data_IF_207354495218
#
_entry.id   IF_207354495218
#
_cell.length_a   1.000
_cell.length_b   1.000
_cell.length_c   1.000
_cell.angle_alpha   90.00
_cell.angle_beta   90.00
_cell.angle_gamma   90.00
#
_symmetry.space_group_name_H-M   'P 1'
#
loop_
_entity.id
_entity.type
_entity.pdbx_description
1 polymer ?
#
# COMPACT_ATOMS: atom_id res chain seq x y z
N UNK A 1 16.93 -54.86 -39.67
CA UNK A 1 16.39 -55.20 -40.74
C UNK A 1 15.33 -54.89 -40.50
N UNK A 2 14.57 -54.64 -41.51
CA UNK A 2 13.25 -54.12 -41.59
C UNK A 2 12.37 -55.19 -42.40
N UNK A 3 10.83 -55.37 -41.39
CA UNK A 3 9.52 -55.40 -42.26
C UNK A 3 8.33 -55.51 -40.88
N UNK A 4 7.65 -54.75 -40.65
CA UNK A 4 6.74 -53.94 -41.84
C UNK A 4 4.98 -55.14 -41.15
N UNK A 5 4.42 -54.31 -40.68
CA UNK A 5 2.58 -54.40 -40.68
C UNK A 5 1.78 -55.38 -41.45
N UNK A 6 0.74 -55.72 -41.09
CA UNK A 6 -0.60 -55.78 -41.51
C UNK A 6 -1.50 -56.48 -40.74
N UNK A 7 -3.10 -55.91 -40.08
CA UNK A 7 -4.16 -55.87 -40.20
C UNK A 7 -4.79 -56.76 -40.75
N UNK A 8 -5.93 -57.65 -40.24
CA UNK A 8 -6.52 -57.93 -40.50
C UNK A 8 -7.87 -57.71 -40.01
N UNK A 9 -9.12 -57.23 -40.39
CA UNK A 9 -10.73 -57.02 -40.56
C UNK A 9 -11.26 -58.00 -40.37
N UNK A 10 -12.53 -58.44 -39.10
CA UNK A 10 -13.31 -58.73 -39.88
C UNK A 10 -14.41 -58.58 -38.10
N UNK A 11 -15.11 -57.29 -38.60
CA UNK A 11 -17.01 -57.71 -38.22
C UNK A 11 -17.36 -58.19 -37.38
N UNK A 12 -18.63 -57.23 -36.85
CA UNK A 12 -19.81 -57.26 -35.85
C UNK A 12 -20.51 -56.30 -36.35
N UNK A 13 -21.78 -56.35 -37.48
CA UNK A 13 -22.55 -55.68 -37.35
C UNK A 13 -23.66 -55.77 -36.77
N UNK A 14 -24.57 -55.23 -35.74
CA UNK A 14 -25.93 -55.03 -35.62
C UNK A 14 -26.70 -53.48 -35.38
N UNK A 15 -27.32 -53.19 -36.14
CA UNK A 15 -28.58 -51.71 -36.38
C UNK A 15 -28.76 -51.45 -34.51
N UNK A 16 -28.56 -49.88 -35.24
CA UNK A 16 -30.28 -49.65 -35.20
C UNK A 16 -30.47 -48.57 -33.64
N UNK A 17 -30.52 -47.44 -33.88
CA UNK A 17 -31.67 -46.48 -33.13
C UNK A 17 -30.85 -44.93 -33.13
N UNK A 18 -31.32 -44.14 -33.41
CA UNK A 18 -31.24 -42.92 -33.73
C UNK A 18 -32.44 -41.99 -32.48
N UNK A 19 -31.07 -41.06 -31.41
CA UNK A 19 -32.00 -40.30 -30.69
C UNK A 19 -31.59 -39.08 -30.62
N UNK A 20 -31.53 -38.14 -31.38
CA UNK A 20 -30.58 -36.71 -31.41
C UNK A 20 -32.09 -35.95 -30.67
N UNK A 21 -31.43 -35.68 -29.41
CA UNK A 21 -32.82 -34.34 -28.84
C UNK A 21 -32.19 -33.20 -28.73
N UNK A 22 -31.82 -32.55 -29.82
CA UNK A 22 -32.08 -31.00 -30.17
C UNK A 22 -33.62 -30.69 -29.26
N UNK A 23 -33.49 -29.70 -28.38
CA UNK A 23 -35.05 -29.02 -27.92
C UNK A 23 -34.77 -27.97 -28.48
N UNK A 24 -34.98 -27.77 -29.84
CA UNK A 24 -36.03 -26.03 -30.40
C UNK A 24 -37.61 -26.44 -30.43
N UNK A 25 -38.14 -25.57 -29.56
CA UNK A 25 -39.92 -25.51 -29.90
C UNK A 25 -39.70 -23.96 -28.70
N UNK A 26 -40.58 -23.66 -29.30
CA UNK A 26 -40.87 -22.90 -30.60
C UNK A 26 -41.62 -21.52 -30.44
N UNK A 27 -41.71 -20.23 -30.88
CA UNK A 27 -42.32 -18.98 -31.25
C UNK A 27 -43.78 -19.56 -31.07
N UNK A 28 -44.43 -18.31 -30.57
CA UNK A 28 -45.99 -17.81 -31.13
C UNK A 28 -46.07 -16.68 -30.65
N UNK A 29 -45.85 -15.83 -32.19
CA UNK A 29 -46.16 -14.35 -31.72
C UNK A 29 -47.40 -13.67 -31.82
N UNK A 30 -47.32 -12.76 -30.83
CA UNK A 30 -47.97 -11.73 -31.53
C UNK A 30 -47.30 -10.25 -31.18
N UNK A 31 -47.08 -10.07 -32.79
CA UNK A 31 -46.02 -8.50 -32.64
C UNK A 31 -47.09 -7.52 -32.44
N UNK A 32 -46.20 -6.43 -31.75
CA UNK A 32 -46.61 -5.53 -31.85
C UNK A 32 -45.38 -4.18 -31.61
N UNK A 33 -44.62 -3.75 -32.56
CA UNK A 33 -43.90 -2.97 -33.42
C UNK A 33 -42.94 -2.28 -32.33
N UNK A 34 -41.25 -2.87 -32.87
CA UNK A 34 -40.41 -1.35 -32.03
C UNK A 34 -40.46 -0.30 -32.56
N UNK A 35 -39.89 0.67 -31.51
CA UNK A 35 -38.87 1.93 -31.72
C UNK A 35 -38.41 2.42 -30.25
N UNK A 36 -37.15 3.12 -30.03
CA UNK A 36 -36.50 2.16 -29.03
C UNK A 36 -36.69 3.38 -28.35
N UNK A 37 -36.35 2.91 -26.54
CA UNK A 37 -35.86 3.64 -25.86
C UNK A 37 -35.20 3.34 -24.84
N UNK A 38 -33.74 4.12 -24.57
CA UNK A 38 -32.60 4.30 -23.77
C UNK A 38 -33.17 2.98 -22.39
N UNK A 39 -31.40 2.84 -21.98
CA UNK A 39 -30.97 2.29 -20.78
C UNK A 39 -31.31 0.98 -19.95
N UNK A 40 -30.58 0.14 -20.05
CA UNK A 40 -29.82 0.09 -18.63
C UNK A 40 -28.53 -0.60 -18.35
N UNK A 41 -27.04 -0.22 -18.35
CA UNK A 41 -25.76 -0.85 -18.51
C UNK A 41 -26.37 -2.11 -16.88
N UNK A 42 -25.93 -3.29 -17.83
CA UNK A 42 -26.08 -4.43 -16.40
C UNK A 42 -24.58 -3.94 -16.00
N UNK A 43 -24.50 -2.80 -15.01
CA UNK A 43 -23.26 -3.41 -14.27
C UNK A 43 -23.31 -4.45 -13.57
N UNK A 44 -22.52 -5.40 -14.67
CA UNK A 44 -21.76 -6.65 -13.75
C UNK A 44 -21.02 -6.06 -12.26
N UNK A 45 -22.17 -6.26 -11.38
CA UNK A 45 -21.44 -6.06 -9.97
C UNK A 45 -20.25 -7.03 -9.88
N UNK A 46 -19.12 -6.78 -9.92
CA UNK A 46 -18.07 -7.72 -9.73
C UNK A 46 -17.41 -7.49 -8.73
N UNK A 47 -18.04 -8.55 -7.25
CA UNK A 47 -18.04 -8.10 -5.80
C UNK A 47 -16.26 -8.18 -5.63
N UNK A 48 -16.16 -6.21 -5.73
CA UNK A 48 -15.12 -6.09 -4.80
C UNK A 48 -14.80 -7.09 -3.91
N UNK A 49 -13.62 -7.73 -3.87
CA UNK A 49 -13.35 -8.51 -2.44
C UNK A 49 -12.24 -7.09 -1.63
N UNK A 50 -12.68 -7.00 -0.77
CA UNK A 50 -11.94 -6.22 -0.06
C UNK A 50 -10.60 -6.89 0.46
N UNK A 51 -9.85 -6.33 -0.39
CA UNK A 51 -8.48 -6.63 -0.16
C UNK A 51 -7.90 -5.15 0.48
N UNK A 52 -6.97 -5.42 1.66
CA UNK A 52 -6.18 -3.95 2.23
C UNK A 52 -5.29 -3.49 1.57
N UNK A 53 -4.75 -4.32 0.16
CA UNK A 53 -3.12 -4.00 -0.37
C UNK A 53 -3.83 -4.63 -1.77
N UNK A 54 -3.04 -3.91 -2.27
CA UNK A 54 -2.87 -4.13 -4.40
C UNK A 54 -1.55 -4.64 -4.35
N UNK A 55 -1.24 -5.05 -5.17
CA UNK A 55 0.23 -5.22 -5.70
C UNK A 55 -0.02 -5.05 -7.17
N UNK A 56 1.32 -3.87 -7.81
CA UNK A 56 1.85 -3.93 -8.81
C UNK A 56 2.73 -4.47 -9.33
N UNK A 57 3.21 -5.44 -9.94
CA UNK A 57 4.49 -5.64 -10.60
C UNK A 57 4.79 -5.10 -11.62
N UNK A 58 6.19 -5.17 -11.92
CA UNK A 58 6.88 -4.22 -13.62
C UNK A 58 8.54 -3.97 -13.01
N UNK A 59 8.65 -3.77 -14.16
CA UNK A 59 10.24 -3.78 -14.71
C UNK A 59 10.51 -2.43 -14.45
N UNK A 60 11.79 -1.78 -13.24
CA UNK A 60 11.91 0.02 -13.20
C UNK A 60 12.70 0.16 -14.76
N UNK A 61 12.32 1.28 -14.90
CA UNK A 61 12.67 1.87 -16.48
C UNK A 61 13.68 3.37 -16.16
N UNK A 62 12.94 4.15 -14.90
CA UNK A 62 13.70 5.60 -14.33
C UNK A 62 13.69 5.77 -12.82
N UNK A 63 14.89 5.96 -12.53
CA UNK A 63 15.10 6.22 -11.04
C UNK A 63 15.34 7.54 -10.61
N UNK A 64 14.66 8.67 -10.31
CA UNK A 64 15.44 10.11 -9.67
C UNK A 64 15.22 10.56 -8.19
N UNK A 65 15.97 10.50 -7.70
CA UNK A 65 16.12 11.60 -6.60
C UNK A 65 15.50 12.55 -6.73
N UNK A 66 14.55 13.18 -5.72
CA UNK A 66 13.76 14.68 -5.71
C UNK A 66 14.04 14.64 -3.89
N UNK A 67 14.30 15.94 -3.62
CA UNK A 67 14.23 16.76 -2.55
C UNK A 67 13.71 15.94 -1.30
N UNK A 68 12.67 15.76 -1.43
CA UNK A 68 11.54 15.24 -0.27
C UNK A 68 11.19 13.94 -0.70
N UNK A 69 11.53 13.13 -1.81
CA UNK A 69 10.81 11.52 -2.15
C UNK A 69 12.19 11.07 -3.63
N UNK A 70 11.77 9.31 -3.58
CA UNK A 70 12.46 9.01 -4.63
C UNK A 70 11.27 8.72 -5.83
N UNK A 71 11.79 9.39 -7.23
CA UNK A 71 10.67 9.05 -8.33
C UNK A 71 10.99 7.69 -8.96
N UNK A 72 10.28 6.17 -8.85
CA UNK A 72 10.34 5.02 -9.41
C UNK A 72 9.42 5.26 -10.35
N UNK A 73 9.96 4.93 -12.10
CA UNK A 73 8.67 4.52 -12.76
C UNK A 73 8.83 3.09 -13.21
N UNK A 74 7.85 2.24 -13.37
CA UNK A 74 7.75 0.75 -13.57
C UNK A 74 7.28 0.77 -15.04
N UNK A 75 7.73 -0.09 -15.91
CA UNK A 75 7.14 -0.66 -16.74
C UNK A 75 6.43 -2.04 -16.77
N UNK A 76 4.86 -2.30 -17.03
CA UNK A 76 3.63 -3.37 -16.94
C UNK A 76 2.86 -3.68 -18.42
N UNK A 77 2.30 -4.78 -18.13
CA UNK A 77 1.08 -4.59 -18.95
C UNK A 77 0.33 -3.87 -19.14
N UNK A 78 0.19 -2.72 -18.32
CA UNK A 78 -1.18 -1.99 -18.03
C UNK A 78 -0.56 -0.70 -18.05
N UNK A 79 0.19 -0.19 -19.08
CA UNK A 79 1.17 1.11 -19.48
C UNK A 79 2.02 1.22 -18.36
N UNK A 80 2.64 1.07 -17.39
CA UNK A 80 3.34 1.39 -16.00
C UNK A 80 2.72 2.08 -15.59
N UNK A 81 3.53 2.62 -14.83
CA UNK A 81 2.94 2.95 -13.40
C UNK A 81 4.32 3.95 -12.61
N UNK A 82 4.13 4.97 -12.00
CA UNK A 82 4.88 6.65 -11.50
C UNK A 82 4.71 6.03 -9.92
N UNK A 83 5.76 6.16 -9.17
CA UNK A 83 5.50 5.96 -7.85
C UNK A 83 6.58 7.13 -7.02
N UNK A 84 5.67 7.75 -6.18
CA UNK A 84 6.65 8.83 -5.54
C UNK A 84 7.17 8.11 -4.35
N UNK A 85 7.94 7.58 -3.53
CA UNK A 85 8.23 7.06 -2.33
C UNK A 85 8.90 8.23 -1.17
N UNK A 86 8.96 7.84 -0.56
CA UNK A 86 9.34 8.95 0.90
C UNK A 86 10.92 8.29 0.34
N UNK A 87 11.53 8.82 1.71
CA UNK A 87 13.25 8.25 1.28
C UNK A 87 12.82 7.03 2.93
N UNK A 88 12.35 6.89 3.51
CA UNK A 88 11.99 5.74 4.66
C UNK A 88 11.34 4.54 4.21
N UNK A 89 10.77 4.72 2.88
CA UNK A 89 9.37 3.54 2.28
C UNK A 89 10.53 2.07 2.60
N UNK A 90 10.00 0.87 2.90
CA UNK A 90 10.26 0.08 2.79
C UNK A 90 10.58 -0.68 1.64
N UNK A 91 11.86 -1.02 1.53
CA UNK A 91 12.53 -1.97 0.27
C UNK A 91 13.14 -3.26 0.28
N UNK A 92 13.12 -3.92 0.35
CA UNK A 92 13.83 -5.60 0.10
C UNK A 92 13.85 -6.05 -0.84
N UNK A 93 15.26 -6.29 -0.81
CA UNK A 93 15.61 -7.76 -1.95
C UNK A 93 15.05 -9.41 -1.62
N UNK A 94 14.10 -10.14 -2.38
CA UNK A 94 13.82 -10.87 -2.07
C UNK A 94 14.93 -11.69 -2.24
N UNK A 95 15.71 -11.83 -3.09
CA UNK A 95 17.12 -12.93 -3.23
C UNK A 95 18.17 -12.59 -1.79
N UNK A 96 17.99 -11.90 -0.93
CA UNK A 96 19.25 -11.62 -0.27
C UNK A 96 18.51 -11.60 1.37
N UNK A 97 17.13 -11.01 1.29
CA UNK A 97 16.41 -10.71 2.80
C UNK A 97 16.85 -9.42 2.95
N UNK A 98 17.36 -8.75 2.23
CA UNK A 98 18.36 -7.48 3.38
C UNK A 98 17.51 -6.40 2.43
N UNK A 99 17.16 -5.49 3.68
CA UNK A 99 16.63 -3.91 3.22
C UNK A 99 17.43 -3.54 2.46
N UNK A 100 16.82 -2.60 1.77
CA UNK A 100 17.65 -1.31 0.80
C UNK A 100 17.20 -0.55 0.55
N UNK A 101 17.74 0.83 0.20
CA UNK A 101 17.45 2.09 0.37
C UNK A 101 17.01 2.35 -1.28
N UNK A 102 16.05 3.82 -1.13
CA UNK A 102 15.60 3.67 -3.07
C UNK A 102 16.77 4.09 -3.64
N UNK A 103 18.13 4.23 -3.38
CA UNK A 103 19.32 4.13 -4.06
C UNK A 103 19.65 3.25 -4.67
N UNK A 104 19.14 2.23 -4.09
CA UNK A 104 19.88 0.70 -4.55
C UNK A 104 18.87 0.39 -5.87
N UNK A 105 17.64 1.15 -6.05
CA UNK A 105 17.05 0.39 -6.34
C UNK A 105 17.63 0.80 -8.36
N UNK A 106 17.67 0.04 -9.48
CA UNK A 106 18.42 0.17 -10.49
C UNK A 106 17.18 0.18 -11.56
N UNK A 107 17.56 0.80 -12.97
CA UNK A 107 17.03 0.39 -13.93
C UNK A 107 17.23 -1.23 -14.50
N UNK A 108 16.27 -2.10 -14.74
CA UNK A 108 16.46 -3.37 -15.58
C UNK A 108 15.81 -4.01 -14.12
N UNK A 109 15.88 -3.42 -12.75
CA UNK A 109 15.25 -4.74 -11.97
C UNK A 109 13.60 -4.62 -11.69
N UNK A 110 13.24 -5.78 -11.49
CA UNK A 110 11.82 -6.22 -11.64
C UNK A 110 11.40 -6.31 -9.69
N UNK A 111 10.46 -4.88 -10.15
CA UNK A 111 9.93 -4.78 -8.63
C UNK A 111 8.21 -5.50 -8.34
N UNK A 112 7.81 -5.48 -7.38
CA UNK A 112 6.00 -5.45 -6.67
C UNK A 112 6.30 -4.22 -6.09
N UNK A 113 5.24 -3.29 -6.38
CA UNK A 113 5.07 -1.91 -5.65
C UNK A 113 4.08 -2.44 -4.24
N UNK A 114 3.39 -2.33 -3.15
CA UNK A 114 2.45 -2.89 -2.71
C UNK A 114 1.78 -1.36 -2.02
N UNK A 115 1.11 -1.20 -2.18
CA UNK A 115 -0.28 0.07 -2.40
C UNK A 115 -1.51 -0.30 -1.52
N UNK A 116 -2.23 0.25 -0.58
CA UNK A 116 -2.97 0.57 0.16
C UNK A 116 -4.10 0.33 -0.98
N UNK A 117 -5.50 -0.60 -1.37
CA UNK A 117 -6.43 -1.18 -2.40
C UNK A 117 -6.96 0.45 -2.54
N UNK A 118 -6.92 1.54 -2.12
CA UNK A 118 -7.89 2.80 -2.00
C UNK A 118 -6.98 3.93 -2.30
N UNK A 119 -5.82 3.27 -2.49
CA UNK A 119 -4.48 4.44 -3.14
C UNK A 119 -4.92 5.33 -3.56
N UNK A 120 -5.05 6.68 -3.63
CA UNK A 120 -5.10 7.85 -4.79
C UNK A 120 -4.16 7.47 -5.78
N UNK A 121 -4.41 8.01 -6.79
CA UNK A 121 -3.76 7.95 -8.52
C UNK A 121 -4.20 8.97 -9.26
N UNK A 122 -3.17 9.67 -9.79
CA UNK A 122 -3.63 10.85 -11.14
C UNK A 122 -3.72 9.80 -12.18
N UNK A 123 -5.11 10.58 -13.05
CA UNK A 123 -5.43 10.34 -13.99
C UNK A 123 -4.50 10.33 -15.79
N UNK A 124 -3.40 10.32 -14.93
CA UNK A 124 -2.28 10.71 -16.24
C UNK A 124 -1.97 9.38 -16.71
N UNK A 125 -1.20 9.36 -18.08
CA UNK A 125 -0.35 8.31 -18.32
C UNK A 125 1.02 8.42 -18.51
N UNK A 126 2.09 7.42 -17.97
CA UNK A 126 0.79 6.53 -16.83
C UNK A 126 0.80 6.86 -15.28
N UNK A 127 -0.42 6.40 -15.03
CA UNK A 127 -1.03 6.85 -13.91
C UNK A 127 0.09 6.92 -12.39
N UNK A 128 0.35 7.68 -11.61
CA UNK A 128 1.12 8.27 -10.49
C UNK A 128 0.49 8.23 -8.91
N UNK A 129 1.40 7.57 -8.32
CA UNK A 129 1.19 7.78 -6.69
C UNK A 129 1.77 7.68 -5.75
N UNK A 130 1.59 8.22 -4.92
CA UNK A 130 2.40 8.80 -3.62
C UNK A 130 2.73 7.18 -2.41
N UNK A 131 1.68 6.49 -2.61
CA UNK A 131 0.87 6.00 -1.71
C UNK A 131 1.39 4.36 -1.72
N UNK A 132 2.63 4.11 -2.42
CA UNK A 132 3.11 3.04 -2.13
C UNK A 132 3.63 3.08 -0.64
N UNK A 133 3.29 1.71 -0.12
CA UNK A 133 4.13 1.32 1.64
C UNK A 133 5.64 1.03 1.16
N UNK A 134 5.57 0.20 0.23
CA UNK A 134 6.91 0.10 -0.09
C UNK A 134 7.56 -1.07 -1.33
N UNK A 135 8.01 -1.68 -1.85
CA UNK A 135 8.69 -1.96 -2.80
C UNK A 135 9.70 -3.85 -2.32
N UNK A 136 8.90 -5.16 -3.21
CA UNK A 136 9.71 -6.20 -3.08
C UNK A 136 10.70 -6.14 -4.42
N UNK A 137 11.90 -5.94 -4.57
CA UNK A 137 12.67 -6.44 -5.75
C UNK A 137 12.49 -8.14 -5.90
N UNK A 138 12.16 -8.72 -7.03
CA UNK A 138 11.73 -9.71 -7.19
C UNK A 138 12.82 -10.70 -7.18
N UNK A 139 12.87 -11.74 -7.12
CA UNK A 139 13.54 -12.83 -7.56
C UNK A 139 12.87 -13.65 -8.06
N UNK A 140 13.76 -14.53 -9.75
CA UNK A 140 13.32 -15.46 -10.21
C UNK A 140 12.55 -16.56 -9.78
N UNK A 141 13.23 -16.87 -8.73
CA UNK A 141 12.96 -18.34 -7.61
C UNK A 141 12.29 -17.94 -7.24
N UNK A 142 11.77 -16.83 -6.06
CA UNK A 142 10.86 -16.33 -4.93
C UNK A 142 9.32 -15.96 -4.98
N UNK A 143 8.44 -16.72 -4.63
CA UNK A 143 7.30 -17.09 -4.47
C UNK A 143 7.10 -15.36 -3.17
N UNK A 144 5.66 -15.17 -3.42
CA UNK A 144 4.99 -13.85 -2.21
C UNK A 144 3.68 -14.12 -2.27
N UNK A 145 2.99 -13.55 -1.14
CA UNK A 145 1.85 -13.89 -1.01
C UNK A 145 1.51 -12.28 -0.32
N UNK A 146 0.79 -11.60 -0.30
CA UNK A 146 0.16 -10.50 0.22
C UNK A 146 -1.39 -10.79 0.74
N UNK A 147 -1.53 -10.67 2.14
CA UNK A 147 -2.49 -11.27 2.36
C UNK A 147 -3.21 -10.86 4.49
N UNK A 148 -4.11 -11.21 4.78
CA UNK A 148 -4.44 -10.88 6.07
C UNK A 148 -4.14 -12.72 6.33
N UNK A 149 -3.29 -12.79 7.56
CA UNK A 149 -3.03 -14.19 8.10
C UNK A 149 -4.01 -14.65 9.53
N UNK A 150 -4.74 -15.13 9.35
CA UNK A 150 -5.29 -15.75 10.73
C UNK A 150 -4.49 -16.11 12.04
N UNK A 151 -5.47 -15.95 13.56
CA UNK A 151 -4.71 -16.74 14.31
C UNK A 151 -3.98 -18.06 13.93
N UNK A 152 -4.25 -19.11 13.36
CA UNK A 152 -3.70 -19.96 12.49
C UNK A 152 -2.62 -19.78 11.71
N UNK A 153 -2.37 -18.43 11.34
CA UNK A 153 -1.33 -18.39 9.82
C UNK A 153 -1.66 -18.94 8.65
N UNK A 154 -3.08 -18.80 8.56
CA UNK A 154 -3.83 -19.32 7.25
C UNK A 154 -3.88 -18.39 6.20
N UNK A 155 -3.77 -17.65 5.26
CA UNK A 155 -4.54 -16.58 4.57
C UNK A 155 -6.07 -16.77 4.33
N UNK A 156 -6.31 -15.20 3.86
CA UNK A 156 -7.85 -14.99 3.82
C UNK A 156 -8.36 -15.69 2.94
N UNK A 157 -7.76 -16.23 1.88
CA UNK A 157 -8.61 -17.25 1.02
C UNK A 157 -8.25 -18.70 1.40
N UNK A 158 -7.82 -19.03 2.45
CA UNK A 158 -7.38 -19.99 2.78
C UNK A 158 -6.46 -21.35 1.49
N UNK A 159 -5.41 -20.39 0.65
CA UNK A 159 -4.67 -21.39 -0.21
C UNK A 159 -3.25 -21.52 0.43
N UNK A 160 -3.14 -21.07 1.38
CA UNK A 160 -1.54 -20.86 2.04
C UNK A 160 -1.29 -20.42 3.73
N UNK A 161 -0.48 -21.78 4.20
CA UNK A 161 -0.78 -21.91 5.45
C UNK A 161 1.05 -21.46 6.09
N UNK A 162 1.18 -21.12 6.82
CA UNK A 162 2.75 -20.67 6.74
C UNK A 162 3.06 -21.50 8.71
N UNK A 163 4.14 -22.35 8.20
CA UNK A 163 4.83 -22.58 9.46
C UNK A 163 6.18 -22.28 9.51
N UNK A 164 5.86 -20.80 10.69
CA UNK A 164 7.31 -20.49 11.27
C UNK A 164 8.47 -21.28 11.66
N UNK A 165 9.82 -21.17 11.39
CA UNK A 165 11.13 -21.75 11.94
C UNK A 165 11.82 -20.61 12.55
N UNK A 166 12.79 -20.82 12.91
CA UNK A 166 13.77 -20.06 13.58
C UNK A 166 14.70 -19.14 13.12
N UNK A 167 14.74 -19.89 11.37
CA UNK A 167 14.79 -18.51 10.66
C UNK A 167 14.41 -17.96 9.35
N UNK A 168 13.13 -17.84 10.12
CA UNK A 168 11.98 -16.73 9.31
C UNK A 168 12.25 -15.74 10.37
N UNK A 169 12.59 -14.49 9.07
CA UNK A 169 12.89 -13.27 9.17
C UNK A 169 11.40 -12.47 8.96
N UNK A 170 11.15 -12.07 10.36
CA UNK A 170 9.96 -11.19 11.04
C UNK A 170 10.11 -10.09 11.19
N UNK A 171 9.62 -9.03 10.03
CA UNK A 171 10.25 -7.23 10.30
C UNK A 171 8.53 -6.27 9.83
N UNK A 172 8.82 -5.43 10.67
CA UNK A 172 7.51 -4.26 9.96
C UNK A 172 8.17 -3.58 8.54
N UNK A 173 7.39 -3.11 8.46
CA UNK A 173 7.31 -2.02 7.18
C UNK A 173 8.10 -0.45 7.81
N UNK A 174 8.27 -0.58 8.84
CA UNK A 174 9.20 0.52 9.66
C UNK A 174 9.95 0.23 9.51
N UNK A 175 10.81 -1.08 9.69
CA UNK A 175 12.09 -1.42 9.34
C UNK A 175 12.67 -1.61 11.11
N UNK A 176 11.71 -1.80 12.01
CA UNK A 176 12.15 -2.42 13.04
C UNK A 176 12.56 -3.19 13.40
N UNK A 177 14.27 -3.70 13.98
CA UNK A 177 15.03 -4.96 14.21
C UNK A 177 14.38 -5.36 15.73
N UNK A 178 13.07 -5.17 15.55
CA UNK A 178 12.42 -5.90 17.29
C UNK A 178 12.10 -7.16 16.62
N UNK A 179 12.39 -8.60 17.84
CA UNK A 179 12.73 -9.51 17.64
C UNK A 179 11.09 -9.78 17.74
N UNK A 180 10.32 -10.33 16.53
CA UNK A 180 8.97 -10.35 15.95
C UNK A 180 8.62 -11.68 16.19
N UNK A 181 7.71 -12.35 16.60
CA UNK A 181 7.08 -13.59 17.28
C UNK A 181 5.92 -13.95 15.80
N UNK A 182 5.60 -15.87 16.13
CA UNK A 182 4.66 -16.05 15.38
C UNK A 182 3.25 -14.97 16.28
N UNK A 183 3.35 -14.51 17.10
CA UNK A 183 2.07 -13.74 17.54
C UNK A 183 2.07 -12.85 17.00
N UNK A 184 3.42 -11.72 17.00
CA UNK A 184 2.92 -10.76 15.97
C UNK A 184 2.04 -10.58 14.51
N UNK A 185 2.15 -11.74 14.20
CA UNK A 185 1.79 -11.75 12.86
C UNK A 185 0.14 -12.08 12.42
N UNK A 186 -0.40 -12.68 13.72
CA UNK A 186 -1.62 -13.41 13.68
C UNK A 186 -2.32 -12.18 13.63
N UNK A 187 -3.60 -12.57 12.59
CA UNK A 187 -4.60 -11.46 12.30
C UNK A 187 -4.32 -10.37 12.02
N UNK A 188 -2.77 -10.17 11.29
CA UNK A 188 -2.29 -9.10 10.95
C UNK A 188 -2.31 -9.09 9.28
N UNK A 189 -2.16 -8.02 8.83
CA UNK A 189 -1.38 -8.13 7.38
C UNK A 189 0.22 -8.07 6.98
N UNK A 190 -0.21 -9.04 6.27
CA UNK A 190 1.87 -9.57 5.89
C UNK A 190 1.98 -9.32 3.92
N UNK A 191 2.63 -9.02 4.24
CA UNK A 191 3.82 -9.52 2.68
C UNK A 191 4.83 -10.73 3.21
N UNK A 192 4.29 -12.25 2.56
CA UNK A 192 5.11 -13.40 3.01
C UNK A 192 6.11 -13.38 1.78
N UNK A 193 7.37 -13.60 1.70
CA UNK A 193 8.21 -14.22 0.80
C UNK A 193 8.74 -15.22 0.70
N UNK A 194 8.70 -16.39 0.50
CA UNK A 194 8.92 -18.08 0.51
C UNK A 194 9.38 -18.75 -0.79
N UNK A 195 10.34 -19.41 -0.68
CA UNK A 195 10.65 -20.36 -2.24
C UNK A 195 10.32 -21.09 -2.51
N UNK A 196 9.74 -22.31 -1.11
CA UNK A 196 8.91 -23.65 -1.81
C UNK A 196 7.46 -23.69 -0.85
N UNK A 197 6.45 -24.89 -1.10
CA UNK A 197 5.48 -24.60 -0.72
C UNK A 197 4.72 -26.11 -1.35
N UNK A 198 4.46 -26.88 -0.42
CA UNK A 198 3.85 -28.44 -1.17
C UNK A 198 2.36 -28.09 -1.21
N UNK A 199 1.91 -29.25 -2.04
CA UNK A 199 0.87 -29.17 -2.97
C UNK A 199 -0.42 -29.30 -2.75
N UNK A 200 -0.79 -29.09 -1.15
CA UNK A 200 -2.10 -29.08 0.18
C UNK A 200 -2.55 -28.04 -0.71
N UNK A 201 -3.95 -28.23 -0.08
CA UNK A 201 -4.99 -27.01 0.14
C UNK A 201 -4.96 -26.59 1.65
N UNK A 202 -4.95 -25.75 2.08
CA UNK A 202 -3.79 -24.80 2.12
C UNK A 202 -2.88 -25.57 1.24
N UNK A 203 -2.16 -25.08 0.72
CA UNK A 203 -0.12 -24.96 0.62
C UNK A 203 0.50 -24.78 2.16
N UNK A 204 1.43 -25.39 2.29
CA UNK A 204 2.18 -25.09 3.22
C UNK A 204 3.61 -24.47 3.12
N UNK A 205 3.91 -23.61 3.65
CA UNK A 205 5.15 -22.85 3.56
C UNK A 205 6.16 -22.71 4.76
N UNK A 206 7.44 -23.11 4.60
CA UNK A 206 8.41 -21.79 6.01
C UNK A 206 8.84 -21.03 5.10
N UNK A 207 8.05 -19.87 5.66
CA UNK A 207 8.76 -18.51 5.05
C UNK A 207 9.95 -17.77 5.01
N UNK A 208 11.10 -17.22 4.05
CA UNK A 208 11.96 -16.75 4.60
C UNK A 208 11.86 -15.32 5.65
N UNK A 209 11.03 -14.36 5.06
CA UNK A 209 10.30 -13.73 4.79
C UNK A 209 9.21 -13.15 5.45
N UNK A 210 8.74 -12.40 7.16
CA UNK A 210 7.34 -11.78 7.22
C UNK A 210 7.50 -10.51 7.29
N UNK A 211 6.84 -9.83 6.36
CA UNK A 211 6.78 -8.46 6.96
C UNK A 211 5.23 -7.83 7.20
N UNK A 212 5.07 -6.86 8.29
CA UNK A 212 3.85 -6.80 8.87
C UNK A 212 3.62 -5.71 8.31
N UNK A 213 2.54 -5.36 7.49
CA UNK A 213 1.78 -3.90 7.45
C UNK A 213 1.05 -3.58 8.08
N UNK A 214 1.26 -3.41 9.16
CA UNK A 214 -0.07 -2.34 10.11
C UNK A 214 -0.67 -1.40 9.34
N UNK A 215 -2.02 -1.20 9.51
CA UNK A 215 -2.72 -0.17 9.21
C UNK A 215 -2.54 1.44 9.36
N UNK A 216 -1.04 1.55 10.57
CA UNK A 216 -0.84 2.63 10.45
C UNK A 216 0.57 2.23 9.94
N UNK A 217 0.54 1.52 8.90
CA UNK A 217 2.23 1.56 7.57
C UNK A 217 1.27 2.40 6.37
N UNK A 218 -0.07 3.55 6.41
CA UNK A 218 0.04 4.28 5.52
C UNK A 218 1.57 5.18 5.07
N UNK A 219 1.58 5.33 4.03
CA UNK A 219 2.87 5.90 4.04
C UNK A 219 2.20 7.87 4.46
N UNK A 220 2.28 8.20 5.78
CA UNK A 220 1.65 8.97 6.33
C UNK A 220 1.04 10.76 5.59
N UNK A 221 -0.02 10.51 4.82
CA UNK A 221 -1.09 11.16 4.70
C UNK A 221 -1.17 11.75 5.59
N UNK A 222 -0.45 12.72 6.44
CA UNK A 222 -0.33 13.50 7.88
C UNK A 222 -2.07 14.02 7.90
N UNK A 223 -2.31 12.87 8.21
CA UNK A 223 -4.10 13.58 8.62
C UNK A 223 -3.85 14.58 10.00
N UNK A 224 -4.06 15.73 9.64
CA UNK A 224 -3.31 16.79 10.61
C UNK A 224 -4.13 16.09 12.14
N UNK A 225 -3.69 15.90 13.04
CA UNK A 225 -4.62 15.75 14.24
C UNK A 225 -4.10 16.46 15.05
N UNK A 226 -5.21 17.24 16.36
CA UNK A 226 -4.90 17.88 16.98
C UNK A 226 -4.54 17.79 17.70
N UNK A 227 -3.66 18.88 18.51
CA UNK A 227 -2.71 18.21 19.90
C UNK A 227 -2.54 19.18 20.38
N UNK A 228 -2.67 19.18 21.40
CA UNK A 228 -2.53 20.44 22.50
C UNK A 228 -1.21 21.35 22.60
N UNK A 229 -1.47 22.35 22.30
CA UNK A 229 -0.32 23.73 22.13
C UNK A 229 0.60 23.47 23.32
N UNK A 230 0.04 23.64 24.77
CA UNK A 230 0.78 24.03 25.44
C UNK A 230 1.50 23.23 26.01
N UNK A 231 1.15 22.27 26.33
CA UNK A 231 1.56 20.73 26.84
C UNK A 231 2.74 20.43 26.44
N UNK A 232 2.50 20.99 24.64
CA UNK A 232 3.48 19.90 24.12
C UNK A 232 4.66 21.04 23.81
N UNK A 233 4.43 22.62 23.84
CA UNK A 233 5.34 23.42 23.52
C UNK A 233 6.44 23.47 24.76
N UNK A 234 5.64 23.61 26.55
CA UNK A 234 6.17 23.11 27.45
C UNK A 234 7.06 22.19 27.12
N UNK A 235 6.60 20.90 27.00
CA UNK A 235 7.36 19.70 27.14
C UNK A 235 8.80 20.21 26.12
N UNK A 236 8.76 20.82 25.06
CA UNK A 236 9.95 21.27 24.62
C UNK A 236 10.91 22.53 24.56
N UNK A 237 10.17 22.63 25.59
CA UNK A 237 10.93 24.23 26.71
C UNK A 237 10.79 25.61 26.43
N UNK A 238 9.04 25.50 25.19
CA UNK A 238 8.80 26.69 24.94
C UNK A 238 8.03 27.26 26.25
N UNK A 239 8.54 28.86 26.48
CA UNK A 239 6.96 29.57 27.27
C UNK A 239 6.04 29.88 26.68
N UNK A 240 4.89 29.70 26.87
CA UNK A 240 3.82 30.07 25.85
C UNK A 240 3.32 31.18 26.70
N UNK A 241 3.01 32.19 26.01
CA UNK A 241 2.28 33.48 26.66
C UNK A 241 0.78 33.41 25.90
N UNK A 242 -0.30 33.60 26.52
CA UNK A 242 -1.50 33.44 25.96
C UNK A 242 -2.33 34.58 26.51
N UNK A 243 -2.49 35.76 25.56
CA UNK A 243 -3.17 37.02 26.84
C UNK A 243 -4.64 37.34 26.11
N UNK A 244 -4.91 36.96 25.21
CA UNK A 244 -6.32 36.91 24.64
C UNK A 244 -6.88 36.61 23.59
N UNK A 245 -8.25 36.17 23.34
CA UNK A 245 -9.04 35.85 21.83
C UNK A 245 -8.86 36.59 20.72
N UNK A 246 -8.28 37.72 20.88
CA UNK A 246 -8.00 38.93 19.62
C UNK A 246 -6.55 39.01 19.60
N UNK A 247 -5.39 38.47 20.45
CA UNK A 247 -4.42 38.98 20.23
C UNK A 247 -3.64 37.22 19.95
N UNK A 248 -2.26 37.40 19.42
CA UNK A 248 -1.42 36.06 18.49
C UNK A 248 -0.92 35.54 20.35
N UNK A 249 -0.68 34.13 19.95
CA UNK A 249 -0.48 33.50 21.19
C UNK A 249 1.14 33.40 20.83
N UNK A 250 2.09 33.78 21.66
CA UNK A 250 3.24 33.94 21.84
C UNK A 250 4.09 32.77 22.43
N UNK A 251 5.02 32.03 21.32
CA UNK A 251 5.81 31.37 22.40
C UNK A 251 7.34 31.91 21.91
N UNK A 252 8.13 31.57 23.49
CA UNK A 252 9.40 32.01 23.11
C UNK A 252 10.17 30.73 23.81
N UNK A 253 11.76 30.61 22.95
CA UNK A 253 12.74 29.42 23.81
C UNK A 253 13.66 30.33 23.20
N UNK A 254 14.52 30.49 24.19
CA UNK A 254 16.15 31.10 23.72
C UNK A 254 15.96 32.17 22.74
N UNK A 255 16.41 32.44 21.37
CA UNK A 255 16.48 33.30 20.48
C UNK A 255 15.38 33.21 19.29
N UNK A 256 14.29 32.20 20.03
CA UNK A 256 12.91 31.80 18.76
C UNK A 256 11.47 32.47 19.36
N UNK A 257 11.04 33.32 18.61
CA UNK A 257 9.71 34.07 18.57
C UNK A 257 8.56 33.28 17.66
N UNK A 258 7.61 32.59 18.29
CA UNK A 258 6.47 32.30 17.04
C UNK A 258 5.07 33.23 17.69
N UNK A 259 4.40 33.27 16.67
CA UNK A 259 3.18 34.17 17.17
C UNK A 259 2.34 33.71 16.52
N UNK A 260 1.03 32.80 17.15
CA UNK A 260 0.25 32.12 16.49
C UNK A 260 -1.04 33.11 16.57
N UNK A 261 -1.52 33.06 15.30
CA UNK A 261 -3.10 34.03 15.16
C UNK A 261 -4.39 32.79 15.50
N UNK A 262 -5.07 32.72 16.61
CA UNK A 262 -6.20 32.11 16.68
C UNK A 262 -7.28 32.18 15.79
N UNK A 263 -7.92 30.65 14.94
CA UNK A 263 -8.37 30.83 14.06
C UNK A 263 -7.98 31.07 12.64
N UNK A 264 -6.20 31.25 12.63
CA UNK A 264 -5.68 30.79 11.41
C UNK A 264 -4.99 30.32 11.40
N UNK A 265 -4.40 29.25 9.88
CA UNK A 265 -3.16 28.78 9.59
C UNK A 265 -2.01 29.43 9.60
N UNK A 266 -1.86 30.70 9.36
CA UNK A 266 -0.91 31.84 9.71
C UNK A 266 -0.23 31.96 11.10
N UNK A 267 1.33 31.64 11.03
CA UNK A 267 2.00 31.57 12.04
C UNK A 267 3.19 32.94 11.74
N UNK A 268 3.61 33.92 12.93
CA UNK A 268 4.90 34.67 12.27
C UNK A 268 5.66 34.13 13.11
N UNK A 269 7.46 33.36 13.06
CA UNK A 269 8.61 33.00 13.43
C UNK A 269 9.42 33.75 13.32
N UNK A 270 10.20 33.97 14.35
CA UNK A 270 11.56 35.27 14.20
C UNK A 270 12.90 34.18 15.09
N UNK A 271 13.66 33.66 14.27
CA UNK A 271 14.75 33.44 15.74
C UNK A 271 16.08 34.17 15.07
N UNK A 272 17.22 34.68 15.53
CA UNK A 272 18.34 35.05 15.58
C UNK A 272 19.59 34.14 14.80
N UNK A 273 19.17 33.07 15.35
CA UNK A 273 20.37 31.88 14.48
C UNK A 273 20.20 31.74 12.91
N UNK A 274 21.70 31.99 12.22
CA UNK A 274 22.07 31.66 10.56
C UNK A 274 21.22 30.21 10.44
N UNK A 275 21.09 29.05 11.01
CA UNK A 275 21.25 27.74 11.09
C UNK A 275 19.36 27.77 10.79
N UNK A 276 19.25 27.11 9.53
CA UNK A 276 17.54 26.96 9.29
C UNK A 276 17.00 26.27 10.19
N UNK A 277 15.91 26.25 11.04
CA UNK A 277 15.21 25.90 11.84
C UNK A 277 13.60 24.60 10.88
N UNK A 278 13.37 23.55 11.63
CA UNK A 278 12.51 23.18 10.74
C UNK A 278 10.77 24.23 10.53
N UNK A 279 10.23 25.02 11.37
CA UNK A 279 10.00 26.47 10.88
C UNK A 279 9.88 27.59 10.19
N UNK A 280 11.06 27.40 9.41
CA UNK A 280 11.12 28.23 8.40
C UNK A 280 11.08 27.75 7.04
N UNK A 281 11.19 26.26 7.35
CA UNK A 281 10.24 25.40 6.00
C UNK A 281 9.04 25.50 6.31
N UNK A 282 7.97 26.06 7.02
CA UNK A 282 6.38 26.23 6.84
C UNK A 282 6.14 27.58 6.56
N UNK A 283 5.49 27.68 5.44
CA UNK A 283 5.02 28.47 5.09
C UNK A 283 3.31 29.04 6.38
N UNK A 284 2.68 27.97 6.68
CA UNK A 284 1.21 27.90 7.01
C UNK A 284 1.24 26.46 7.75
N UNK A 285 0.40 26.67 8.31
CA UNK A 285 -0.02 25.06 9.42
C UNK A 285 -0.67 24.50 8.71
N UNK A 286 -1.09 23.21 8.65
CA UNK A 286 -1.85 22.16 8.07
C UNK A 286 -3.49 22.21 8.57
N UNK A 287 -3.23 23.19 10.24
CA UNK A 287 -5.24 22.86 10.33
C UNK A 287 -4.77 24.63 11.39
N UNK A 288 -5.64 25.04 11.48
CA UNK A 288 -5.86 26.27 12.10
C UNK A 288 -5.52 26.13 13.49
N UNK A 289 -4.81 27.19 14.37
CA UNK A 289 -5.11 27.42 15.65
C UNK A 289 -6.22 27.48 15.85
N UNK A 290 -6.80 26.37 17.14
CA UNK A 290 -8.35 26.37 17.34
C UNK A 290 -8.42 26.13 18.61
N UNK A 291 -9.38 26.83 19.63
CA UNK A 291 -9.59 26.46 20.85
C UNK A 291 -10.60 25.74 20.70
N UNK A 292 -10.41 24.28 21.90
CA UNK A 292 -11.55 23.59 22.05
C UNK A 292 -11.21 22.98 23.32
N UNK A 293 -12.53 23.23 23.89
CA UNK A 293 -12.46 23.73 25.37
C UNK A 293 -12.18 24.73 25.69
N UNK A 294 -10.71 24.34 26.90
CA UNK A 294 -10.05 25.67 27.61
C UNK A 294 -9.10 25.68 27.27
N UNK A 295 -8.50 24.83 26.07
CA UNK A 295 -6.75 24.77 25.36
C UNK A 295 -6.88 24.98 24.12
N UNK A 296 -6.09 25.55 23.63
CA UNK A 296 -5.22 25.83 22.37
C UNK A 296 -4.80 24.62 22.20
N UNK A 297 -5.74 24.15 20.74
CA UNK A 297 -5.15 22.83 19.47
C UNK A 297 -3.94 23.43 18.61
N UNK A 298 -3.48 22.65 18.36
CA UNK A 298 -2.71 23.29 16.87
C UNK A 298 -2.66 21.49 15.89
N UNK A 299 -2.15 22.00 14.48
CA UNK A 299 -1.75 20.16 14.28
C UNK A 299 -0.39 19.96 14.96
N UNK A 300 -0.56 18.62 14.77
CA UNK A 300 0.34 17.71 15.23
C UNK A 300 1.73 18.00 14.32
N UNK A 301 2.02 18.26 13.25
CA UNK A 301 3.19 18.84 12.45
C UNK A 301 3.58 20.24 12.99
N UNK A 302 3.19 20.75 13.10
CA UNK A 302 3.70 22.27 14.39
C UNK A 302 3.92 21.71 14.60
N UNK A 303 3.93 21.13 15.76
CA UNK A 303 4.51 20.92 17.14
C UNK A 303 5.73 20.02 16.77
N UNK A 304 5.81 19.20 15.82
CA UNK A 304 7.02 18.46 15.55
C UNK A 304 8.25 19.20 14.69
N UNK A 305 7.47 20.16 14.33
CA UNK A 305 8.41 21.25 13.90
C UNK A 305 8.87 22.41 15.12
N UNK A 306 9.03 22.51 16.23
CA UNK A 306 8.96 23.38 17.27
C UNK A 306 10.47 22.46 17.75
N UNK A 307 10.82 21.80 16.82
CA UNK A 307 12.06 20.67 17.33
C UNK A 307 13.40 22.02 17.61
#
# INVERSE_FOLDING_TARGET
MKKKAIIKILSGVLCLTMLMSATAFAETGIHKDLVPTADNTVLQNVKQQDEPYLTEEGIITSTEEKEESYRVQIDNDKMGMVFYISKDAFIIDQKSGKRLTAKDLKNQMKITAILPANAPMTLSLPPQTSQAVGFIVRSDTGSMDVSLYNDTLVNKDNTLKLNLSEYTQIVDAKGNDKMYTAKDIRNKECVVLYAVSTKSIPAQTVPEMVIILDKDNKPETSEAKYVSLRSEAEAKGYKVEWTSHKKPVVLTKNDMKIELTMGSDDFKFTHLTKDLKPLDQMDKMDLPAVLKGEQTVVSNHFIEALE
#
